data_IF_769695599552
#
_entry.id   IF_769695599552
#
_cell.length_a   1.000
_cell.length_b   1.000
_cell.length_c   1.000
_cell.angle_alpha   90.00
_cell.angle_beta   90.00
_cell.angle_gamma   90.00
#
_symmetry.space_group_name_H-M   'P 1'
#
loop_
_entity.id
_entity.type
_entity.pdbx_description
1 polymer ?
#
# COMPACT_ATOMS: atom_id res chain seq x y z
N UNK A 1 0.53 -76.11 -71.75
CA UNK A 1 0.69 -74.89 -70.67
C UNK A 1 -0.31 -75.35 -70.04
N UNK A 2 -0.41 -75.69 -68.96
CA UNK A 2 -2.20 -75.83 -68.28
C UNK A 2 -2.07 -74.29 -67.57
N UNK A 3 -3.29 -73.88 -67.57
CA UNK A 3 -4.29 -72.61 -67.09
C UNK A 3 -4.30 -72.87 -65.45
N UNK A 4 -3.71 -73.79 -64.69
CA UNK A 4 -3.46 -74.10 -63.41
C UNK A 4 -2.74 -73.36 -62.84
N UNK A 5 -1.22 -72.64 -63.60
CA UNK A 5 -0.34 -72.20 -62.68
C UNK A 5 -1.02 -70.45 -63.01
N UNK A 6 -1.94 -70.07 -63.60
CA UNK A 6 -2.29 -68.74 -63.52
C UNK A 6 -3.16 -68.30 -62.66
N UNK A 7 -3.87 -69.22 -61.95
CA UNK A 7 -4.61 -69.00 -60.21
C UNK A 7 -3.54 -69.31 -58.75
N UNK A 8 -3.62 -68.00 -58.77
CA UNK A 8 -3.30 -67.83 -57.09
C UNK A 8 -3.61 -69.00 -55.63
N UNK A 9 -2.73 -69.76 -55.64
CA UNK A 9 -3.00 -70.73 -53.98
C UNK A 9 -4.16 -69.65 -53.30
N UNK A 10 -4.99 -70.48 -52.57
CA UNK A 10 -5.80 -70.28 -51.61
C UNK A 10 -5.44 -69.35 -50.44
N UNK A 11 -4.28 -70.24 -50.44
CA UNK A 11 -2.89 -69.50 -49.53
C UNK A 11 -2.51 -67.83 -50.01
N UNK A 12 -2.24 -68.00 -50.98
CA UNK A 12 -1.59 -66.35 -51.55
C UNK A 12 -2.90 -65.48 -51.30
N UNK A 13 -3.78 -65.90 -51.73
CA UNK A 13 -5.02 -64.80 -51.63
C UNK A 13 -5.53 -64.60 -50.07
N UNK A 14 -5.51 -65.65 -49.50
CA UNK A 14 -5.75 -65.10 -47.78
C UNK A 14 -4.18 -64.33 -47.19
N UNK A 15 -3.29 -64.61 -47.51
CA UNK A 15 -2.12 -63.68 -47.50
C UNK A 15 -2.32 -62.30 -47.93
N UNK A 16 -2.76 -62.02 -48.90
CA UNK A 16 -2.83 -60.56 -49.80
C UNK A 16 -3.92 -60.20 -48.96
N UNK A 17 -5.06 -60.38 -48.81
CA UNK A 17 -6.15 -60.11 -48.38
C UNK A 17 -5.80 -59.84 -46.37
N UNK A 18 -5.17 -60.42 -46.20
CA UNK A 18 -4.52 -60.15 -44.59
C UNK A 18 -3.38 -58.70 -44.66
N UNK A 19 -2.76 -58.64 -45.71
CA UNK A 19 -1.71 -57.57 -45.85
C UNK A 19 -2.71 -56.40 -46.02
N UNK A 20 -3.27 -56.46 -47.14
CA UNK A 20 -4.14 -55.49 -47.46
C UNK A 20 -5.06 -54.47 -46.27
N UNK A 21 -5.57 -55.48 -45.00
CA UNK A 21 -5.77 -55.48 -43.90
C UNK A 21 -4.62 -54.70 -42.84
N UNK A 22 -4.17 -55.55 -42.68
CA UNK A 22 -2.54 -55.81 -41.58
C UNK A 22 -1.74 -53.60 -41.91
N UNK A 23 -1.60 -53.93 -42.86
CA UNK A 23 -0.47 -53.03 -43.61
C UNK A 23 -1.63 -51.42 -43.49
N UNK A 24 -2.73 -51.27 -43.70
CA UNK A 24 -3.37 -49.73 -43.06
C UNK A 24 -3.74 -49.77 -41.79
N UNK A 25 -3.78 -50.88 -40.97
CA UNK A 25 -4.32 -50.71 -39.86
C UNK A 25 -3.07 -50.61 -38.91
N UNK A 26 -1.78 -51.10 -39.10
CA UNK A 26 -0.57 -50.90 -39.08
C UNK A 26 0.07 -49.32 -38.92
N UNK A 27 -0.14 -48.76 -40.21
CA UNK A 27 -0.09 -47.63 -40.41
C UNK A 27 -0.69 -46.28 -39.04
N UNK A 28 -2.33 -46.65 -39.31
CA UNK A 28 -2.71 -45.74 -38.88
C UNK A 28 -2.73 -45.42 -37.37
N UNK A 29 -2.30 -46.73 -36.59
CA UNK A 29 -1.83 -47.51 -35.27
C UNK A 29 -0.34 -46.76 -34.71
N UNK A 30 0.46 -46.51 -35.79
CA UNK A 30 1.61 -46.03 -35.69
C UNK A 30 1.49 -44.57 -35.98
N UNK A 31 0.80 -44.10 -36.92
CA UNK A 31 0.44 -42.60 -36.64
C UNK A 31 -0.16 -41.96 -35.58
N UNK A 32 -1.18 -42.40 -35.44
CA UNK A 32 -1.87 -42.25 -34.39
C UNK A 32 -1.30 -42.50 -33.13
N UNK A 33 -0.76 -43.38 -32.54
CA UNK A 33 0.69 -43.41 -31.32
C UNK A 33 1.53 -41.92 -31.66
N UNK A 34 1.53 -42.12 -32.86
CA UNK A 34 3.14 -40.88 -33.34
C UNK A 34 2.53 -39.38 -32.74
N UNK A 35 1.47 -39.41 -33.27
CA UNK A 35 0.98 -37.71 -32.90
C UNK A 35 0.33 -37.90 -31.81
N UNK A 36 0.12 -38.71 -30.70
CA UNK A 36 -0.47 -38.71 -29.27
C UNK A 36 0.80 -38.38 -28.70
N UNK A 37 1.83 -39.05 -29.09
CA UNK A 37 3.31 -39.01 -28.12
C UNK A 37 3.65 -37.68 -28.27
N UNK A 38 3.87 -37.10 -29.31
CA UNK A 38 4.60 -35.49 -29.73
C UNK A 38 3.58 -34.75 -28.85
N UNK A 39 2.38 -34.78 -29.29
CA UNK A 39 1.61 -34.18 -28.44
C UNK A 39 1.72 -34.29 -26.76
N UNK A 40 1.84 -35.76 -26.28
CA UNK A 40 2.12 -35.54 -24.67
C UNK A 40 3.41 -34.90 -24.52
N UNK A 41 4.44 -34.89 -25.49
CA UNK A 41 5.72 -34.23 -24.67
C UNK A 41 5.61 -33.11 -24.81
N UNK A 42 4.57 -32.49 -25.87
CA UNK A 42 4.64 -31.15 -25.71
C UNK A 42 4.35 -30.57 -24.79
N UNK A 43 3.28 -31.21 -24.05
CA UNK A 43 2.50 -30.57 -22.42
C UNK A 43 2.89 -31.13 -21.27
N UNK A 44 3.77 -32.44 -21.52
CA UNK A 44 4.98 -32.27 -20.16
C UNK A 44 6.18 -30.83 -20.31
N UNK A 45 6.67 -31.02 -21.78
CA UNK A 45 7.86 -29.17 -21.91
C UNK A 45 7.53 -28.21 -21.20
N UNK A 46 5.95 -28.27 -21.40
CA UNK A 46 5.55 -27.33 -21.45
C UNK A 46 4.96 -26.78 -19.67
N UNK A 47 4.38 -28.24 -19.16
CA UNK A 47 4.40 -27.70 -18.01
C UNK A 47 5.54 -27.67 -17.34
N UNK A 48 7.00 -28.41 -17.85
CA UNK A 48 7.94 -28.38 -16.89
C UNK A 48 8.59 -26.94 -17.26
N UNK A 49 8.33 -26.15 -18.49
CA UNK A 49 8.76 -24.66 -18.71
C UNK A 49 7.76 -23.78 -17.66
N UNK A 50 6.49 -24.02 -17.38
CA UNK A 50 5.85 -23.39 -16.07
C UNK A 50 6.36 -23.56 -14.81
N UNK A 51 6.62 -24.63 -14.61
CA UNK A 51 7.24 -25.25 -13.20
C UNK A 51 8.47 -24.71 -12.53
N UNK A 52 9.53 -24.75 -13.56
CA UNK A 52 10.74 -23.55 -13.65
C UNK A 52 10.23 -22.49 -13.70
N UNK A 53 9.46 -21.62 -14.31
CA UNK A 53 9.26 -20.12 -14.42
C UNK A 53 8.60 -20.04 -12.61
N UNK A 54 7.82 -21.17 -12.34
CA UNK A 54 7.24 -20.75 -11.06
C UNK A 54 8.13 -21.06 -9.94
N UNK A 55 8.99 -21.98 -9.85
CA UNK A 55 10.23 -22.28 -8.96
C UNK A 55 11.58 -21.86 -8.94
N UNK A 56 11.88 -21.12 -10.07
CA UNK A 56 13.31 -20.82 -10.13
C UNK A 56 13.36 -19.94 -9.01
N UNK A 57 14.80 -20.68 -8.34
CA UNK A 57 15.39 -19.69 -7.28
C UNK A 57 15.53 -18.30 -7.66
N UNK A 58 15.12 -17.49 -6.55
CA UNK A 58 15.16 -15.42 -7.06
C UNK A 58 14.37 -15.21 -7.62
N UNK A 59 14.41 -15.52 -9.00
CA UNK A 59 13.43 -15.02 -9.76
C UNK A 59 12.01 -15.59 -10.39
N UNK A 60 11.76 -16.59 -9.79
CA UNK A 60 10.59 -17.16 -9.94
C UNK A 60 9.56 -16.83 -9.43
N UNK A 61 8.25 -17.03 -9.64
CA UNK A 61 7.08 -15.77 -9.66
C UNK A 61 6.87 -16.23 -7.44
N UNK A 62 7.13 -17.20 -7.70
CA UNK A 62 6.81 -18.04 -6.12
C UNK A 62 7.76 -16.89 -5.28
N UNK A 63 9.04 -16.38 -5.41
CA UNK A 63 10.00 -15.78 -4.35
C UNK A 63 9.23 -14.18 -4.73
N UNK A 64 9.22 -13.86 -5.93
CA UNK A 64 8.72 -12.74 -6.47
C UNK A 64 7.62 -12.22 -5.56
N UNK A 65 6.41 -12.98 -5.39
CA UNK A 65 5.45 -13.21 -4.82
C UNK A 65 5.34 -12.76 -3.23
N UNK A 66 6.43 -13.97 -2.82
CA UNK A 66 6.59 -13.86 -0.80
C UNK A 66 7.39 -12.55 -1.06
N UNK A 67 8.67 -11.87 -1.75
CA UNK A 67 8.95 -10.39 -1.43
C UNK A 67 8.48 -9.44 -1.61
N UNK A 68 6.95 -9.61 -2.59
CA UNK A 68 5.97 -8.56 -3.04
C UNK A 68 5.41 -8.67 -1.57
N UNK A 69 4.76 -9.40 -0.83
CA UNK A 69 4.33 -9.67 -0.04
C UNK A 69 4.77 -8.78 1.69
N UNK A 70 5.96 -9.52 1.57
CA UNK A 70 6.78 -8.87 2.78
C UNK A 70 7.44 -7.11 2.48
N UNK A 71 7.58 -6.52 0.63
CA UNK A 71 7.29 -5.42 0.62
C UNK A 71 6.23 -4.80 1.00
N UNK A 72 4.95 -5.33 0.96
CA UNK A 72 3.31 -4.72 1.68
C UNK A 72 3.55 -4.59 2.57
N UNK A 73 3.89 -5.66 3.62
CA UNK A 73 3.37 -5.65 5.14
C UNK A 73 4.80 -4.42 5.63
N UNK A 74 6.17 -4.37 5.02
CA UNK A 74 7.24 -3.23 5.67
C UNK A 74 6.78 -1.61 4.94
N UNK A 75 5.86 -1.75 4.09
CA UNK A 75 4.88 -0.44 3.38
C UNK A 75 4.08 -0.16 4.71
N UNK A 76 3.16 -1.10 4.81
CA UNK A 76 2.06 -0.61 5.84
C UNK A 76 2.67 -0.24 7.33
N UNK A 77 3.21 -0.76 7.67
CA UNK A 77 4.19 -0.97 8.91
C UNK A 77 4.62 0.86 9.04
N UNK A 78 5.36 1.07 7.67
CA UNK A 78 6.02 2.38 7.51
C UNK A 78 4.97 3.36 7.59
N UNK A 79 3.73 3.14 6.71
CA UNK A 79 2.72 4.31 7.06
C UNK A 79 2.09 4.43 8.14
N UNK A 80 1.86 3.21 8.80
CA UNK A 80 1.27 3.75 10.52
C UNK A 80 2.16 4.04 11.43
N UNK A 81 3.66 4.07 11.02
CA UNK A 81 4.24 5.21 11.99
C UNK A 81 4.53 6.25 11.58
N UNK A 82 4.25 6.37 10.27
CA UNK A 82 3.63 7.92 9.47
C UNK A 82 2.66 8.91 10.17
N UNK A 83 1.89 7.97 10.08
CA UNK A 83 0.42 8.29 10.40
C UNK A 83 0.67 9.01 12.13
N UNK A 84 0.90 7.99 12.82
CA UNK A 84 1.34 8.40 14.05
C UNK A 84 2.56 9.78 14.24
N UNK A 85 3.20 9.84 13.65
CA UNK A 85 3.95 11.02 14.12
C UNK A 85 3.20 12.25 13.48
N UNK A 86 2.42 12.21 12.19
CA UNK A 86 1.57 13.10 11.94
C UNK A 86 0.39 13.51 13.00
N UNK A 87 -0.38 12.26 13.69
CA UNK A 87 -1.26 12.54 14.98
C UNK A 87 -0.54 13.60 15.83
N UNK A 88 0.76 13.15 16.11
CA UNK A 88 2.05 13.50 17.78
C UNK A 88 2.07 14.88 16.88
N UNK A 89 2.94 14.95 15.86
CA UNK A 89 3.08 16.40 15.33
C UNK A 89 1.68 17.33 15.19
N UNK A 90 0.69 17.08 15.18
CA UNK A 90 -0.89 17.74 15.28
C UNK A 90 -1.28 18.29 16.86
N UNK A 91 -1.28 17.06 17.51
CA UNK A 91 -1.23 17.52 19.16
C UNK A 91 -0.54 18.40 19.48
N UNK A 92 0.93 18.67 19.30
CA UNK A 92 2.12 19.32 19.52
C UNK A 92 1.51 20.54 18.96
N UNK A 93 1.36 20.75 17.65
CA UNK A 93 0.76 21.93 16.70
C UNK A 93 -0.28 22.65 17.95
N UNK A 94 -1.48 21.90 17.98
CA UNK A 94 -2.33 22.27 18.77
C UNK A 94 -2.32 22.75 20.10
N UNK A 95 -1.00 22.31 21.05
CA UNK A 95 -1.08 22.31 22.37
C UNK A 95 -0.14 23.97 22.22
N UNK A 96 0.97 23.85 21.24
CA UNK A 96 1.66 25.07 20.97
C UNK A 96 0.67 26.55 20.59
N UNK A 97 -0.56 26.28 19.77
CA UNK A 97 -1.05 27.08 19.81
C UNK A 97 -1.89 27.46 20.86
N UNK A 98 -2.70 26.93 21.53
CA UNK A 98 -3.06 26.93 23.08
C UNK A 98 -1.96 27.71 24.06
N UNK A 99 -1.10 27.11 23.88
CA UNK A 99 -0.22 27.89 24.68
C UNK A 99 -0.07 29.17 24.10
N UNK A 100 0.32 29.53 22.85
CA UNK A 100 0.44 30.61 22.44
C UNK A 100 -0.81 31.56 23.13
N UNK A 101 -1.85 31.47 22.80
CA UNK A 101 -2.92 31.76 22.71
C UNK A 101 -3.48 32.66 24.69
N UNK A 102 -2.81 31.47 25.44
CA UNK A 102 -3.08 31.69 26.88
C UNK A 102 -1.98 33.04 27.37
N UNK A 103 -0.67 32.91 26.84
CA UNK A 103 0.77 33.78 26.57
C UNK A 103 0.15 34.86 26.35
N UNK A 104 -0.57 35.41 24.80
CA UNK A 104 -0.78 36.29 25.02
C UNK A 104 -2.61 37.27 25.28
N UNK A 105 -3.09 36.09 26.16
CA UNK A 105 -4.39 36.89 26.87
C UNK A 105 -3.71 37.01 28.26
N UNK A 106 -2.93 36.57 28.51
CA UNK A 106 -2.30 37.13 29.68
C UNK A 106 -1.35 38.27 29.82
N UNK A 107 -0.73 38.43 28.30
CA UNK A 107 -0.10 39.89 28.19
C UNK A 107 -1.10 40.89 27.67
N UNK A 108 -1.91 40.91 27.23
CA UNK A 108 -3.41 41.93 27.36
C UNK A 108 -3.74 41.95 28.95
N UNK A 109 -4.24 40.82 29.57
CA UNK A 109 -4.46 41.30 30.73
C UNK A 109 -3.44 42.06 31.88
N UNK A 110 -2.71 41.48 31.57
CA UNK A 110 -0.96 42.46 32.40
C UNK A 110 -1.18 44.35 31.84
N UNK A 111 -1.39 44.39 30.44
CA UNK A 111 -1.23 45.47 29.86
C UNK A 111 -2.66 46.32 29.91
N UNK A 112 -3.56 45.54 30.34
CA UNK A 112 -4.73 46.47 31.00
C UNK A 112 -5.04 46.60 32.34
N UNK A 113 -4.01 45.81 32.87
CA UNK A 113 -4.09 46.38 34.59
C UNK A 113 -2.95 47.17 34.75
N UNK A 114 -2.56 47.24 33.53
CA UNK A 114 -1.02 48.38 34.10
C UNK A 114 -1.61 49.83 33.34
N UNK A 115 -2.24 49.44 32.68
CA UNK A 115 -3.04 51.16 32.08
C UNK A 115 -4.51 51.45 33.02
N UNK A 116 -5.15 50.64 33.72
CA UNK A 116 -5.99 50.96 34.79
C UNK A 116 -5.00 51.86 35.83
N UNK A 117 -3.95 50.94 36.64
CA UNK A 117 -2.97 51.48 36.99
C UNK A 117 -2.52 53.00 36.25
N UNK A 118 -2.17 53.20 35.55
CA UNK A 118 -1.86 54.44 35.16
C UNK A 118 -2.65 55.38 35.40
N UNK A 119 -3.99 55.07 34.98
CA UNK A 119 -4.86 56.11 34.93
C UNK A 119 -5.31 56.62 36.50
N UNK A 120 -5.22 55.09 37.73
CA UNK A 120 -5.27 55.74 38.73
C UNK A 120 -4.39 56.55 39.34
N UNK A 121 -2.87 56.92 39.00
CA UNK A 121 -2.01 57.07 39.41
C UNK A 121 -2.16 58.51 38.91
N UNK A 122 -2.53 58.84 37.44
CA UNK A 122 -3.02 59.89 37.06
C UNK A 122 -4.24 61.17 37.39
N UNK A 123 -5.18 60.33 38.29
CA UNK A 123 -6.30 60.90 39.25
C UNK A 123 -5.74 61.39 40.32
N UNK A 124 -4.53 60.73 41.11
CA UNK A 124 -4.41 60.73 42.19
C UNK A 124 -2.74 61.99 42.48
N UNK A 125 -2.63 62.40 40.98
CA UNK A 125 -1.53 63.13 41.08
C UNK A 125 -1.88 64.48 41.67
N UNK A 126 -1.56 65.57 42.38
CA UNK A 126 -1.63 66.83 42.38
C UNK A 126 -1.98 67.81 41.49
N UNK A 127 -2.80 68.75 41.85
CA UNK A 127 -2.76 69.89 40.66
C UNK A 127 -1.49 70.65 40.71
N UNK A 128 -0.47 71.45 39.67
CA UNK A 128 0.33 71.88 39.58
C UNK A 128 -0.06 73.20 41.01
N UNK A 129 0.57 73.30 42.20
CA UNK A 129 0.65 73.97 43.30
C UNK A 129 -0.26 73.56 44.69
N UNK A 130 -0.86 72.43 43.96
CA UNK A 130 -1.47 71.61 45.68
C UNK A 130 -0.35 70.84 46.15
N UNK A 131 -0.36 70.76 47.63
CA UNK A 131 0.30 69.66 48.47
C UNK A 131 -0.84 68.44 48.35
N UNK A 132 0.55 67.23 48.68
CA UNK A 132 0.15 65.94 48.56
C UNK A 132 -1.53 65.65 49.72
N UNK A 133 -1.56 66.29 50.63
CA UNK A 133 -2.10 66.04 51.57
C UNK A 133 -4.18 66.50 50.82
N UNK A 134 -3.64 67.91 50.50
CA UNK A 134 -4.45 68.67 49.98
C UNK A 134 -5.42 67.75 48.91
N UNK A 135 -4.59 66.82 47.99
CA UNK A 135 -5.09 66.14 46.96
C UNK A 135 -6.12 64.90 47.78
N UNK A 136 -5.07 64.50 48.56
CA UNK A 136 -6.05 63.21 49.41
C UNK A 136 -7.36 63.79 49.92
N UNK A 137 -7.06 64.85 50.54
CA UNK A 137 -8.35 65.57 51.25
C UNK A 137 -9.59 65.77 50.06
N UNK A 138 -9.45 65.97 48.90
CA UNK A 138 -10.13 66.66 47.72
C UNK A 138 -11.03 65.29 46.91
N UNK A 139 -9.58 64.21 46.83
CA UNK A 139 -10.66 62.85 46.43
C UNK A 139 -11.54 61.99 47.90
N UNK A 140 -11.32 62.37 48.81
CA UNK A 140 -12.47 61.06 49.93
C UNK A 140 -13.65 62.81 49.76
N UNK A 141 -13.12 63.55 49.55
CA UNK A 141 -15.16 64.47 49.67
C UNK A 141 -15.63 64.08 48.23
N UNK A 142 -14.97 64.00 47.00
CA UNK A 142 -15.41 63.30 45.63
C UNK A 142 -16.34 62.33 45.36
N UNK A 143 -15.48 60.83 47.09
CA UNK A 143 -15.92 59.63 46.57
C UNK A 143 -17.04 59.93 47.78
N UNK A 144 -17.38 60.12 48.53
CA UNK A 144 -18.48 60.55 49.83
C UNK A 144 -19.71 61.27 49.10
N UNK A 145 -19.44 61.67 48.39
CA UNK A 145 -20.98 62.34 47.36
C UNK A 145 -21.61 61.65 46.62
#
# INVERSE_FOLDING_TARGET
MSLSSLLPSRLAILSAVGCLIFIPLAIFTAYGWGVSNRDRIREEQRADGLYDQIHAAGIGYKDRLTMSQANLAGAQAALARQNKAVDDLKAASDAATANAQAAVAAAQARATAAQQRAQQLLLEQPRPGETRCEAADRLILEQVR
#
